data_IF_699468798637
#
_entry.id   IF_699468798637
#
_cell.length_a   1.000
_cell.length_b   1.000
_cell.length_c   1.000
_cell.angle_alpha   90.00
_cell.angle_beta   90.00
_cell.angle_gamma   90.00
#
_symmetry.space_group_name_H-M   'P 1'
#
loop_
_entity.id
_entity.type
_entity.pdbx_description
1 polymer ?
#
# COMPACT_ATOMS: atom_id res chain seq x y z
N UNK A 1 14.61 5.33 2.78
CA UNK A 1 14.31 4.19 1.89
C UNK A 1 13.88 3.36 3.10
N UNK A 2 12.68 2.86 3.02
CA UNK A 2 12.16 1.72 4.34
C UNK A 2 12.04 0.69 3.93
N UNK A 3 12.57 -0.24 4.47
CA UNK A 3 12.53 -1.87 3.48
C UNK A 3 11.21 -2.60 4.59
N UNK A 4 10.22 -3.01 3.50
CA UNK A 4 9.00 -3.31 3.91
C UNK A 4 8.68 -4.88 3.03
N UNK A 5 7.84 -5.75 3.28
CA UNK A 5 7.16 -7.09 2.91
C UNK A 5 6.01 -7.05 2.37
N UNK A 6 5.00 -7.11 1.15
CA UNK A 6 3.92 -6.85 0.25
C UNK A 6 4.15 -8.27 0.20
N UNK A 7 2.93 -9.33 0.65
CA UNK A 7 2.56 -10.60 -0.13
C UNK A 7 4.31 -11.47 0.15
N UNK A 8 4.52 -11.69 1.27
CA UNK A 8 5.81 -12.49 0.98
C UNK A 8 7.25 -11.45 0.09
N UNK A 9 6.48 -10.75 -0.42
CA UNK A 9 7.58 -10.07 -1.30
C UNK A 9 8.46 -8.95 -0.81
N UNK A 10 9.68 -8.59 -0.66
CA UNK A 10 10.66 -7.91 0.40
C UNK A 10 10.79 -6.54 -1.06
N UNK A 11 10.59 -5.46 -0.12
CA UNK A 11 11.16 -4.33 -0.92
C UNK A 11 11.66 -2.85 0.01
N UNK A 12 12.36 -2.58 -1.15
CA UNK A 12 12.18 -0.99 -0.65
C UNK A 12 11.77 0.31 -0.99
N UNK A 13 11.35 1.30 -0.27
CA UNK A 13 10.68 2.09 -0.51
C UNK A 13 10.85 3.81 -0.69
N UNK A 14 10.85 4.85 -0.74
CA UNK A 14 11.07 5.97 -0.12
C UNK A 14 9.98 6.51 0.63
N UNK A 15 10.62 7.42 1.82
CA UNK A 15 10.07 7.56 2.97
C UNK A 15 8.94 8.42 2.88
N UNK A 16 7.66 8.33 3.55
CA UNK A 16 6.70 8.71 2.99
C UNK A 16 5.69 8.03 1.77
N UNK A 17 6.32 7.10 1.22
CA UNK A 17 5.51 6.25 -0.07
C UNK A 17 4.42 6.07 0.49
N UNK A 18 3.01 5.98 0.31
CA UNK A 18 1.76 4.71 0.31
C UNK A 18 1.99 3.86 0.25
N UNK A 19 1.02 2.42 0.79
CA UNK A 19 1.33 1.19 0.98
C UNK A 19 0.32 1.13 -0.83
N UNK A 20 -0.02 1.74 -1.06
CA UNK A 20 -0.89 1.47 -2.59
C UNK A 20 0.13 1.59 -3.71
N UNK A 21 1.29 2.58 -3.31
CA UNK A 21 2.15 3.23 -4.70
C UNK A 21 3.31 1.91 -4.54
N UNK A 22 3.59 1.08 -2.95
CA UNK A 22 4.96 0.27 -3.16
C UNK A 22 3.62 -1.26 -3.19
N UNK A 23 2.79 -1.78 -3.33
CA UNK A 23 2.06 -2.27 -3.77
C UNK A 23 2.10 -2.14 -5.38
N UNK A 24 2.01 -1.27 -6.21
CA UNK A 24 1.99 -0.97 -7.69
C UNK A 24 3.64 -1.45 -8.47
N UNK A 25 4.14 -0.92 -7.18
CA UNK A 25 5.48 -1.08 -7.99
C UNK A 25 6.36 -2.47 -7.94
N UNK A 26 5.53 -3.57 -7.04
CA UNK A 26 5.67 -4.83 -7.25
C UNK A 26 5.01 -5.35 -8.56
N UNK A 27 4.43 -4.97 -8.44
CA UNK A 27 2.64 -5.41 -9.65
C UNK A 27 1.46 -5.69 -9.10
N UNK A 28 1.68 -5.73 -7.52
CA UNK A 28 -0.01 -6.05 -6.42
C UNK A 28 -0.86 -4.52 -7.13
N UNK A 29 -1.80 -5.33 -7.67
CA UNK A 29 -2.98 -3.86 -7.85
C UNK A 29 -3.92 -4.14 -6.85
N UNK A 30 -4.13 -3.02 -6.14
CA UNK A 30 -5.28 -3.00 -5.20
C UNK A 30 -6.24 -2.01 -5.86
N UNK A 31 -7.34 -2.49 -5.71
CA UNK A 31 -8.53 -1.72 -6.31
C UNK A 31 -8.63 -0.46 -5.63
N UNK A 32 -9.22 0.61 -6.38
CA UNK A 32 -9.31 2.02 -5.73
C UNK A 32 -10.13 2.66 -6.61
N UNK A 33 -11.20 3.27 -6.02
CA UNK A 33 -12.66 4.18 -6.49
C UNK A 33 -11.86 5.42 -6.25
N UNK A 34 -11.78 6.14 -5.52
CA UNK A 34 -11.15 7.73 -4.74
C UNK A 34 -9.98 8.34 -4.87
N UNK A 35 -9.09 7.36 -5.51
CA UNK A 35 -7.58 7.78 -5.33
C UNK A 35 -7.41 7.95 -6.67
N UNK A 36 -6.61 8.74 -6.81
CA UNK A 36 -6.16 9.36 -7.99
C UNK A 36 -4.56 10.50 -8.08
N UNK A 37 -3.84 10.22 -8.89
CA UNK A 37 -2.17 10.96 -9.00
C UNK A 37 -2.35 12.30 -8.57
N UNK A 38 -3.18 12.53 -9.35
CA UNK A 38 -3.60 14.28 -9.69
C UNK A 38 -4.09 14.90 -8.89
N UNK A 39 -4.80 14.48 -8.05
CA UNK A 39 -5.47 14.27 -6.62
C UNK A 39 -4.95 14.18 -5.27
N UNK A 40 -5.62 15.29 -4.27
CA UNK A 40 -5.80 14.89 -3.03
C UNK A 40 -6.19 13.01 -2.59
N UNK A 41 -5.42 12.15 -1.39
CA UNK A 41 -6.08 11.15 -0.92
C UNK A 41 -7.23 11.44 -0.11
N UNK A 42 -8.69 11.08 -0.57
CA UNK A 42 -9.98 11.30 0.38
C UNK A 42 -10.19 9.97 1.19
N UNK A 43 -10.28 8.52 0.47
CA UNK A 43 -10.04 7.64 1.35
C UNK A 43 -11.90 7.09 1.30
N UNK A 44 -12.54 7.71 0.76
CA UNK A 44 -13.87 7.83 0.73
C UNK A 44 -14.45 6.22 0.47
N UNK A 45 -14.09 5.51 -0.19
CA UNK A 45 -14.45 4.31 -0.84
C UNK A 45 -14.09 2.76 0.17
N UNK A 46 -13.09 3.16 0.64
CA UNK A 46 -12.57 1.87 1.22
C UNK A 46 -12.42 0.71 0.57
N UNK A 47 -12.41 0.93 -0.38
CA UNK A 47 -12.18 -0.72 -1.27
C UNK A 47 -10.96 -0.97 -1.20
N UNK A 48 -9.49 -0.36 -0.91
CA UNK A 48 -7.72 -0.27 -1.12
C UNK A 48 -7.61 -0.71 0.52
N UNK A 49 -8.57 -1.26 1.51
CA UNK A 49 -7.91 -1.32 2.85
C UNK A 49 -7.03 -2.92 2.41
N UNK A 50 -6.13 -2.94 3.52
CA UNK A 50 -5.51 -4.34 3.47
C UNK A 50 -5.12 -4.69 5.02
N UNK A 51 -4.50 -5.90 5.18
CA UNK A 51 -4.13 -6.20 6.67
C UNK A 51 -2.83 -5.94 6.73
N UNK A 52 -2.43 -5.59 8.13
CA UNK A 52 -1.12 -4.95 8.26
C UNK A 52 -0.52 -6.65 9.04
N UNK A 53 0.45 -7.24 9.27
CA UNK A 53 1.42 -8.02 10.09
C UNK A 53 2.26 -7.55 10.37
N UNK A 54 2.04 -7.27 11.97
CA UNK A 54 3.22 -6.88 12.74
C UNK A 54 3.54 -8.11 13.66
N UNK A 55 4.91 -8.33 13.72
CA UNK A 55 5.28 -9.49 14.39
C UNK A 55 4.79 -10.97 14.75
N UNK A 56 4.10 -10.82 13.49
CA UNK A 56 3.09 -12.78 13.14
C UNK A 56 1.76 -12.50 13.48
N UNK A 57 0.99 -11.13 13.84
CA UNK A 57 -0.19 -11.30 14.42
C UNK A 57 -0.76 -10.69 12.90
N UNK A 58 -2.08 -9.91 12.64
CA UNK A 58 -2.77 -9.83 12.20
C UNK A 58 -3.65 -8.85 12.54
N UNK A 59 -3.28 -7.40 12.57
CA UNK A 59 -4.03 -6.68 13.09
C UNK A 59 -5.35 -5.51 12.46
#
# INVERSE_FOLDING_TARGET
MIDLIIDGQPLKVEEGSTILRAAESVGIKIPTLCYHKALSPYGACRICLVEIARNGSSE
#
